data_IF_999835073354
#
_entry.id   IF_999835073354
#
_cell.length_a   1.000
_cell.length_b   1.000
_cell.length_c   1.000
_cell.angle_alpha   90.00
_cell.angle_beta   90.00
_cell.angle_gamma   90.00
#
_symmetry.space_group_name_H-M   'P 1'
#
loop_
_entity.id
_entity.type
_entity.pdbx_description
1 polymer ?
#
# COMPACT_ATOMS: atom_id res chain seq x y z
N UNK A 1 27.67 -1.66 -0.62
CA UNK A 1 26.42 -1.94 -1.46
C UNK A 1 25.30 -1.29 -0.73
N UNK A 2 24.12 -0.64 -0.92
CA UNK A 2 23.38 -0.87 -0.16
C UNK A 2 22.34 -1.27 -0.58
N UNK A 3 21.03 -1.91 0.46
CA UNK A 3 20.27 -2.46 0.56
C UNK A 3 19.02 -1.94 -0.60
N UNK A 4 18.61 -2.87 -2.17
CA UNK A 4 17.33 -2.74 -2.46
C UNK A 4 16.63 -2.74 -1.91
N UNK A 5 15.41 -1.23 -1.14
CA UNK A 5 14.40 -1.54 -1.12
C UNK A 5 13.18 -0.81 -1.72
N UNK A 6 12.21 -1.75 -1.51
CA UNK A 6 11.21 -1.41 -2.23
C UNK A 6 10.00 -0.80 -1.17
N UNK A 7 8.92 -0.09 -1.45
CA UNK A 7 7.66 0.34 -0.72
C UNK A 7 6.44 0.13 -1.65
N UNK A 8 5.80 -0.60 -1.18
CA UNK A 8 4.03 -0.69 -1.64
C UNK A 8 3.03 -0.11 -1.05
N UNK A 9 2.51 0.27 -1.12
CA UNK A 9 1.23 1.06 -0.47
C UNK A 9 -0.32 0.19 -0.63
N UNK A 10 -0.60 -0.12 0.04
CA UNK A 10 -2.21 -0.31 -0.34
C UNK A 10 -2.97 1.50 -0.01
N UNK A 11 -3.34 1.59 -0.69
CA UNK A 11 -3.76 2.91 -0.40
C UNK A 11 -5.23 2.71 0.36
N UNK A 12 -6.15 1.88 0.25
CA UNK A 12 -7.56 1.99 0.57
C UNK A 12 -6.96 1.30 2.30
N UNK A 13 -6.14 0.84 2.53
CA UNK A 13 -5.40 0.61 4.30
C UNK A 13 -5.43 2.06 4.45
N UNK A 14 -4.55 2.70 4.36
CA UNK A 14 -3.84 3.57 4.63
C UNK A 14 -5.02 4.96 5.10
N UNK A 15 -5.70 4.91 3.86
CA UNK A 15 -7.04 5.96 4.05
C UNK A 15 -7.86 5.30 5.26
N UNK A 16 -8.22 4.02 4.87
CA UNK A 16 -9.49 4.19 6.24
C UNK A 16 -8.32 3.65 7.69
N UNK A 17 -7.25 3.47 7.89
CA UNK A 17 -6.86 3.38 9.35
C UNK A 17 -6.16 4.51 9.91
N UNK A 18 -5.73 5.27 8.66
CA UNK A 18 -5.13 6.74 9.74
C UNK A 18 -5.73 7.15 10.25
N UNK A 19 -5.04 7.87 11.74
CA UNK A 19 -6.56 8.74 12.58
C UNK A 19 -6.73 10.19 11.41
N UNK A 20 -6.58 10.59 10.57
CA UNK A 20 -6.56 11.61 9.76
C UNK A 20 -6.07 11.73 8.69
N UNK A 21 -5.88 13.22 8.04
CA UNK A 21 -5.05 13.19 6.44
C UNK A 21 -3.66 13.57 6.70
N UNK A 22 -2.62 12.76 6.40
CA UNK A 22 -1.57 12.83 6.05
C UNK A 22 -0.57 13.06 4.27
N UNK A 23 0.73 13.34 4.95
CA UNK A 23 1.21 13.36 3.55
C UNK A 23 1.95 12.06 2.75
N UNK A 24 2.16 11.72 2.07
CA UNK A 24 2.59 10.91 1.30
C UNK A 24 4.64 11.26 1.08
N UNK A 25 4.61 12.49 0.73
CA UNK A 25 6.42 12.68 0.81
C UNK A 25 6.58 12.69 2.02
N UNK A 26 6.21 13.66 3.22
CA UNK A 26 6.23 12.94 4.59
C UNK A 26 6.45 11.84 4.97
N UNK A 27 5.60 11.12 4.81
CA UNK A 27 5.54 9.30 4.79
C UNK A 27 6.75 8.74 4.28
N UNK A 28 6.87 9.20 3.00
CA UNK A 28 7.81 8.29 2.27
C UNK A 28 9.75 8.82 3.43
N UNK A 29 9.40 10.19 3.15
CA UNK A 29 11.30 10.66 3.97
C UNK A 29 10.89 10.05 5.37
N UNK A 30 9.93 9.84 5.74
CA UNK A 30 10.23 8.83 7.17
C UNK A 30 10.63 7.45 7.55
N UNK A 31 9.47 7.24 6.19
CA UNK A 31 10.33 5.71 6.19
C UNK A 31 11.52 5.50 5.42
N UNK A 32 12.18 6.21 4.63
CA UNK A 32 13.23 6.41 4.13
C UNK A 32 14.40 6.20 5.14
N UNK A 33 14.09 7.05 5.90
CA UNK A 33 15.00 7.79 7.34
C UNK A 33 15.26 6.73 7.98
N UNK A 34 14.06 5.83 8.46
CA UNK A 34 13.83 4.34 8.96
C UNK A 34 14.89 3.23 8.41
N UNK A 35 14.01 3.55 7.15
CA UNK A 35 15.27 2.25 6.72
C UNK A 35 16.75 2.60 6.52
N UNK A 36 16.99 3.73 6.51
CA UNK A 36 18.61 3.92 6.30
C UNK A 36 18.93 4.58 4.86
N UNK A 37 18.22 3.82 3.70
CA UNK A 37 18.65 4.31 2.26
C UNK A 37 17.38 4.99 1.86
N UNK A 38 17.50 5.47 0.97
CA UNK A 38 16.08 6.32 -0.13
C UNK A 38 15.88 4.12 -0.77
N UNK A 39 14.37 4.82 -1.64
CA UNK A 39 13.88 3.34 -1.67
C UNK A 39 14.32 3.18 -2.61
N UNK A 40 14.72 2.24 -4.12
CA UNK A 40 14.69 1.84 -4.84
C UNK A 40 13.50 2.49 -6.10
N UNK A 41 12.55 1.77 -5.38
CA UNK A 41 10.97 2.29 -6.62
C UNK A 41 10.43 2.47 -5.31
N UNK A 42 9.36 3.03 -5.44
CA UNK A 42 8.11 3.43 -4.58
C UNK A 42 6.30 2.91 -5.28
N UNK A 43 5.01 2.37 -4.80
CA UNK A 43 4.23 1.72 -5.49
C UNK A 43 2.79 1.82 -4.81
N UNK A 44 2.34 3.04 -5.24
CA UNK A 44 1.08 3.26 -5.09
C UNK A 44 -0.06 2.45 -5.37
N UNK A 45 -0.52 1.46 -5.03
CA UNK A 45 -2.69 0.71 -5.51
C UNK A 45 -3.49 1.44 -4.99
N UNK A 46 -4.41 1.66 -5.60
CA UNK A 46 -5.36 1.99 -5.42
C UNK A 46 -6.81 1.19 -6.06
N UNK A 47 -8.08 1.60 -5.87
CA UNK A 47 -9.78 1.52 -6.64
C UNK A 47 -9.44 3.05 -7.38
N UNK A 48 -10.30 3.38 -8.17
CA UNK A 48 -10.34 4.61 -8.59
C UNK A 48 -12.05 4.25 -9.20
N UNK A 49 -12.52 5.45 -8.88
CA UNK A 49 -14.29 5.23 -10.02
C UNK A 49 -13.97 5.60 -11.38
N UNK A 50 -14.75 4.89 -12.40
CA UNK A 50 -14.74 5.59 -13.64
C UNK A 50 -15.85 6.49 -14.18
N UNK A 51 -15.65 7.66 -15.07
CA UNK A 51 -14.37 8.52 -14.54
C UNK A 51 -13.57 9.03 -13.23
N UNK A 52 -12.51 9.06 -13.17
CA UNK A 52 -12.11 9.74 -11.81
C UNK A 52 -13.00 11.26 -11.62
N UNK A 53 -12.27 12.13 -10.53
CA UNK A 53 -12.57 13.05 -10.28
C UNK A 53 -11.07 14.15 -10.84
N UNK A 54 -11.61 15.14 -11.11
CA UNK A 54 -10.00 15.96 -11.60
C UNK A 54 -9.22 16.42 -10.18
N UNK A 55 -9.74 16.39 -9.15
CA UNK A 55 -9.04 16.25 -7.88
C UNK A 55 -8.24 14.78 -7.47
N UNK A 56 -8.88 13.45 -7.93
CA UNK A 56 -8.28 12.32 -7.74
C UNK A 56 -7.27 12.55 -9.01
N UNK A 57 -7.41 12.82 -9.76
CA UNK A 57 -5.98 12.50 -11.02
C UNK A 57 -5.18 13.65 -10.84
N UNK A 58 -5.22 14.44 -10.47
CA UNK A 58 -4.70 15.76 -9.78
C UNK A 58 -3.47 15.63 -8.99
N UNK A 59 -4.18 14.45 -7.56
CA UNK A 59 -3.55 13.88 -6.66
C UNK A 59 -2.49 12.77 -7.19
N UNK A 60 -2.92 11.69 -8.28
CA UNK A 60 -2.09 10.85 -8.96
C UNK A 60 -1.10 11.53 -9.86
N UNK A 61 -0.88 12.58 -10.01
CA UNK A 61 -0.12 13.30 -10.98
C UNK A 61 0.39 13.77 -10.05
N UNK A 62 0.51 14.53 -8.80
CA UNK A 62 1.17 14.55 -7.76
C UNK A 62 2.06 13.68 -7.12
N UNK A 63 1.24 12.36 -6.71
CA UNK A 63 2.09 11.32 -6.48
C UNK A 63 3.31 10.51 -7.33
N UNK A 64 3.16 10.71 -8.70
CA UNK A 64 3.94 10.78 -9.92
C UNK A 64 5.17 12.04 -9.97
N UNK A 65 5.12 12.65 -9.49
CA UNK A 65 6.05 14.22 -9.03
C UNK A 65 7.28 14.12 -8.47
N UNK A 66 8.53 14.04 -9.24
CA UNK A 66 9.62 13.93 -8.94
C UNK A 66 9.88 14.94 -7.15
N UNK A 67 10.59 14.58 -6.33
CA UNK A 67 11.21 15.33 -5.16
C UNK A 67 11.66 16.73 -5.44
N UNK A 68 11.54 17.42 -4.78
CA UNK A 68 11.11 18.03 -3.71
C UNK A 68 8.95 17.97 -3.91
N UNK A 69 8.92 18.38 -4.94
CA UNK A 69 7.58 18.43 -5.45
C UNK A 69 6.17 17.80 -5.25
N UNK A 70 7.23 16.54 -5.16
CA UNK A 70 6.30 15.40 -4.92
C UNK A 70 7.27 13.79 -4.71
N UNK A 71 6.23 12.88 -4.50
CA UNK A 71 7.29 12.24 -3.68
C UNK A 71 8.20 10.91 -4.72
N UNK A 72 7.28 11.19 -6.18
CA UNK A 72 7.68 9.90 -7.26
C UNK A 72 7.63 8.70 -6.54
N UNK A 73 6.21 8.12 -6.76
CA UNK A 73 5.41 7.05 -6.85
C UNK A 73 4.76 6.39 -8.09
N UNK A 74 4.95 5.33 -8.42
CA UNK A 74 4.13 4.20 -9.35
C UNK A 74 3.05 4.37 -9.20
N UNK A 75 1.82 4.73 -9.73
CA UNK A 75 0.77 4.73 -9.55
C UNK A 75 0.10 3.19 -10.21
N UNK A 76 -0.40 2.42 -9.59
CA UNK A 76 -1.53 1.43 -10.45
C UNK A 76 -2.55 1.81 -9.82
N UNK A 77 -3.77 1.86 -10.95
CA UNK A 77 -4.71 2.10 -10.27
C UNK A 77 -6.11 1.08 -10.86
N UNK A 78 -6.86 0.37 -10.35
CA UNK A 78 -7.81 -0.43 -10.53
C UNK A 78 -9.30 -0.04 -10.71
N UNK A 79 -9.81 -0.13 -11.40
CA UNK A 79 -11.17 0.70 -11.59
C UNK A 79 -12.47 0.07 -10.68
N UNK A 80 -13.02 0.69 -10.04
CA UNK A 80 -14.00 0.51 -9.44
C UNK A 80 -15.36 -0.91 -10.11
N UNK A 81 -16.11 -1.95 -10.14
CA UNK A 81 -16.90 -2.52 -10.60
C UNK A 81 -18.23 -2.20 -10.03
N UNK A 82 -19.54 -2.18 -10.62
CA UNK A 82 -20.09 -1.80 -10.52
C UNK A 82 -20.63 -3.21 -10.49
N UNK A 83 -21.51 -3.69 -9.54
CA UNK A 83 -22.25 -5.26 -9.19
C UNK A 83 -23.87 -5.19 -9.09
N UNK A 84 -24.12 -5.66 -9.93
CA UNK A 84 -25.94 -5.69 -9.61
C UNK A 84 -26.99 -6.60 -8.43
N UNK A 85 -27.05 -6.35 -7.45
CA UNK A 85 -27.28 -7.09 -6.68
C UNK A 85 -29.54 -6.94 -6.44
N UNK A 86 -29.47 -8.06 -6.10
CA UNK A 86 -30.76 -8.58 -5.96
C UNK A 86 -31.29 -8.99 -4.26
N UNK A 87 -32.02 -8.59 -3.45
CA UNK A 87 -32.46 -9.06 -2.29
C UNK A 87 -32.60 -9.81 -2.39
N UNK A 88 -32.64 -11.50 -1.80
CA UNK A 88 -33.74 -12.75 -2.31
C UNK A 88 -34.78 -12.72 -1.22
N UNK A 89 -34.99 -11.75 -0.52
CA UNK A 89 -36.23 -11.75 0.66
C UNK A 89 -36.85 -11.19 0.04
N UNK A 90 -36.52 -9.52 -0.24
CA UNK A 90 -37.74 -8.20 -0.65
C UNK A 90 -37.48 -8.02 -2.53
N UNK A 91 -36.83 -9.11 -3.13
CA UNK A 91 -36.29 -8.75 -4.19
C UNK A 91 -35.85 -7.19 -4.99
N UNK A 92 -35.93 -6.23 -3.94
CA UNK A 92 -35.10 -4.62 -3.76
C UNK A 92 -33.79 -5.39 -4.69
N UNK A 93 -33.42 -4.31 -5.78
CA UNK A 93 -32.39 -4.46 -6.58
C UNK A 93 -31.86 -3.23 -6.43
N UNK A 94 -30.15 -3.41 -6.26
CA UNK A 94 -29.55 -2.35 -6.40
C UNK A 94 -28.04 -2.24 -6.95
N UNK A 95 -27.49 -1.41 -7.34
CA UNK A 95 -25.88 -1.62 -7.85
C UNK A 95 -25.00 -0.96 -6.57
N UNK A 96 -24.09 -1.98 -6.36
CA UNK A 96 -22.90 -1.97 -5.73
C UNK A 96 -21.40 -1.59 -6.18
N UNK A 97 -20.75 -0.36 -5.66
CA UNK A 97 -19.47 -0.74 -6.30
C UNK A 97 -18.46 -0.93 -5.40
N UNK A 98 -17.75 -2.42 -6.40
CA UNK A 98 -16.87 -2.90 -5.24
C UNK A 98 -15.48 -2.55 -5.68
N UNK A 99 -14.85 -2.94 -4.68
CA UNK A 99 -12.84 -2.69 -4.69
C UNK A 99 -12.49 -3.90 -5.73
N UNK A 100 -12.47 -4.19 -6.52
CA UNK A 100 -11.91 -5.92 -7.21
C UNK A 100 -9.98 -5.50 -7.68
N UNK A 101 -9.39 -6.10 -7.20
CA UNK A 101 -8.58 -6.14 -8.10
C UNK A 101 -7.26 -5.39 -6.70
N UNK A 102 -7.39 -4.93 -6.05
CA UNK A 102 -5.96 -4.12 -5.65
C UNK A 102 -5.08 -5.36 -4.80
N UNK A 103 -5.72 -5.89 -3.83
CA UNK A 103 -5.10 -7.05 -3.05
C UNK A 103 -4.17 -7.99 -4.42
N UNK A 104 -4.90 -8.67 -5.28
CA UNK A 104 -4.48 -9.29 -6.30
C UNK A 104 -3.22 -8.50 -6.83
N UNK A 105 -3.29 -7.56 -7.06
CA UNK A 105 -2.59 -6.15 -7.36
C UNK A 105 -1.17 -6.31 -7.04
N UNK A 106 -1.39 -6.07 -5.78
CA UNK A 106 -0.04 -6.09 -4.75
C UNK A 106 0.70 -7.50 -4.61
N UNK A 107 -0.41 -8.83 -4.34
CA UNK A 107 0.16 -10.02 -4.43
C UNK A 107 0.80 -10.19 -5.12
N UNK A 108 0.75 -9.80 -6.49
CA UNK A 108 1.40 -10.29 -8.19
C UNK A 108 2.84 -9.24 -8.11
N UNK A 109 2.35 -8.34 -7.84
CA UNK A 109 3.77 -7.37 -7.89
C UNK A 109 4.49 -7.42 -6.47
N UNK A 110 4.45 -7.89 -5.65
CA UNK A 110 5.33 -7.82 -4.80
C UNK A 110 5.99 -9.14 -5.21
N UNK A 111 5.27 -10.36 -5.35
CA UNK A 111 5.69 -11.64 -5.89
C UNK A 111 6.68 -11.54 -6.89
N UNK A 112 6.55 -10.96 -8.44
CA UNK A 112 7.21 -10.53 -9.16
C UNK A 112 8.44 -9.96 -9.23
N UNK A 113 8.30 -8.70 -8.27
CA UNK A 113 9.58 -8.18 -8.32
C UNK A 113 10.46 -9.18 -7.36
N UNK A 114 10.18 -10.03 -6.30
CA UNK A 114 10.86 -11.00 -5.46
C UNK A 114 11.87 -11.94 -5.92
N UNK A 115 10.92 -12.43 -7.24
CA UNK A 115 11.33 -13.59 -8.46
C UNK A 115 12.44 -13.08 -9.28
N UNK A 116 12.32 -12.08 -9.49
CA UNK A 116 12.71 -11.26 -10.59
C UNK A 116 14.18 -10.80 -9.79
N UNK A 117 14.61 -10.61 -8.36
CA UNK A 117 15.68 -10.27 -7.34
C UNK A 117 15.43 -8.37 -7.64
N UNK A 118 13.85 -7.92 -7.61
CA UNK A 118 14.27 -6.33 -7.89
C UNK A 118 14.76 -5.74 -6.49
N UNK A 119 14.60 -6.54 -5.30
CA UNK A 119 14.24 -6.23 -4.17
C UNK A 119 15.01 -6.77 -2.83
N UNK A 120 15.73 -6.50 -1.85
CA UNK A 120 15.90 -7.47 -0.96
C UNK A 120 15.62 -6.91 0.35
N UNK A 121 15.25 -6.12 0.62
CA UNK A 121 13.32 -5.71 1.35
C UNK A 121 12.35 -4.75 0.70
N UNK A 122 11.55 -5.43 1.37
CA UNK A 122 10.23 -5.11 0.94
C UNK A 122 9.48 -4.15 2.41
N UNK A 123 9.37 -2.98 1.96
CA UNK A 123 8.27 -2.48 3.20
C UNK A 123 6.80 -2.03 2.64
N UNK A 124 5.70 -2.79 2.57
CA UNK A 124 4.57 -3.19 3.04
C UNK A 124 3.70 -2.45 3.91
N UNK A 125 2.75 -1.31 3.32
CA UNK A 125 1.82 -0.22 4.15
C UNK A 125 1.00 -1.18 3.89
N UNK A 126 0.38 -2.04 4.42
CA UNK A 126 -0.69 -2.81 4.60
C UNK A 126 -0.99 -3.50 5.51
N UNK A 127 -2.85 -3.92 5.83
CA UNK A 127 -2.89 -4.41 7.43
C UNK A 127 -3.74 -5.73 7.25
N UNK A 128 -3.94 -6.49 5.86
CA UNK A 128 -4.69 -7.22 6.26
C UNK A 128 -3.79 -8.49 5.66
N UNK A 129 -4.65 -9.36 6.60
CA UNK A 129 -3.76 -10.93 7.00
C UNK A 129 -4.10 -12.25 5.56
N UNK A 130 -4.90 -11.52 4.27
CA UNK A 130 -4.79 -12.44 2.89
C UNK A 130 -3.31 -12.25 2.25
N UNK A 131 -2.48 -11.09 2.11
CA UNK A 131 -0.97 -11.34 2.14
C UNK A 131 -0.28 -12.18 2.87
N UNK A 132 -0.59 -12.82 3.88
CA UNK A 132 0.01 -13.71 4.71
C UNK A 132 0.36 -14.96 3.34
N UNK A 133 0.29 -15.69 2.70
CA UNK A 133 0.56 -16.79 1.86
C UNK A 133 2.23 -15.84 0.99
N UNK A 134 1.84 -15.02 0.34
CA UNK A 134 2.69 -14.06 -0.14
C UNK A 134 3.98 -13.66 0.27
N UNK A 135 3.78 -13.07 1.45
CA UNK A 135 4.69 -12.72 2.58
C UNK A 135 5.92 -13.99 3.06
N UNK A 136 5.02 -14.87 3.66
CA UNK A 136 5.68 -16.18 4.20
C UNK A 136 6.08 -16.67 2.76
N UNK A 137 6.02 -16.94 1.28
CA UNK A 137 6.87 -16.94 0.32
C UNK A 137 8.01 -16.49 -0.24
N UNK A 138 8.10 -15.38 -0.02
CA UNK A 138 8.75 -14.28 -0.23
C UNK A 138 10.16 -14.08 1.11
N UNK A 139 9.41 -14.28 2.23
CA UNK A 139 10.27 -14.44 3.24
C UNK A 139 11.20 -15.96 3.48
N UNK A 140 10.38 -16.89 3.37
CA UNK A 140 10.62 -18.09 3.30
C UNK A 140 11.74 -19.29 2.63
N UNK A 141 11.16 -18.41 0.88
CA UNK A 141 11.88 -19.03 -0.11
C UNK A 141 12.82 -18.35 -0.85
N UNK A 142 12.25 -17.05 -1.12
CA UNK A 142 13.29 -16.35 -1.58
C UNK A 142 14.04 -15.61 -0.51
N UNK A 143 13.68 -15.78 0.28
CA UNK A 143 15.15 -14.92 1.42
C UNK A 143 14.89 -13.22 1.58
N UNK A 144 13.72 -12.59 1.42
CA UNK A 144 13.87 -11.34 0.97
C UNK A 144 13.13 -10.81 2.96
N UNK A 145 13.74 -9.65 3.64
CA UNK A 145 13.81 -8.72 4.36
C UNK A 145 12.01 -8.54 4.52
N UNK A 146 11.51 -8.50 5.48
CA UNK A 146 10.03 -7.91 5.32
C UNK A 146 9.58 -7.23 6.24
N UNK A 147 9.19 -5.89 5.84
CA UNK A 147 8.86 -4.32 6.97
C UNK A 147 7.42 -4.74 7.01
N UNK A 148 6.73 -4.37 7.76
CA UNK A 148 5.18 -3.88 7.22
C UNK A 148 5.19 -2.67 7.97
N UNK A 149 4.29 -1.91 7.16
CA UNK A 149 4.03 -0.12 8.23
C UNK A 149 2.81 -0.03 7.98
N UNK A 150 2.21 0.35 9.17
CA UNK A 150 0.69 0.51 9.29
C UNK A 150 0.44 1.21 10.92
N UNK A 151 -0.89 1.15 11.00
CA UNK A 151 -1.42 2.01 12.66
C UNK A 151 -2.06 0.83 13.55
N UNK A 152 -1.89 0.87 14.79
CA UNK A 152 -2.13 0.27 15.63
C UNK A 152 -3.46 -0.26 15.47
N UNK A 153 -3.42 -1.61 15.72
CA UNK A 153 -4.88 -2.05 15.66
C UNK A 153 -5.19 -2.05 14.21
N UNK A 154 -4.61 -2.23 13.30
CA UNK A 154 -5.32 -2.38 12.14
C UNK A 154 -4.26 -2.90 11.05
N UNK A 155 -3.03 -3.80 11.63
CA UNK A 155 -1.90 -4.77 11.15
C UNK A 155 -2.74 -5.96 11.97
N UNK A 156 -3.07 -7.14 10.77
CA UNK A 156 -2.97 -8.41 11.56
C UNK A 156 -2.15 -9.19 12.26
N UNK A 157 -2.61 -10.06 12.98
CA UNK A 157 -1.00 -10.41 13.89
C UNK A 157 -0.55 -11.49 12.50
N UNK A 158 -0.92 -12.24 11.90
CA UNK A 158 -0.38 -13.57 11.07
C UNK A 158 0.58 -12.38 9.99
N UNK A 159 0.36 -11.18 9.56
CA UNK A 159 1.80 -10.21 8.94
C UNK A 159 2.62 -10.08 9.96
N UNK A 160 2.18 -9.53 10.88
CA UNK A 160 3.29 -9.15 12.32
C UNK A 160 4.10 -10.42 12.47
N UNK A 161 3.80 -11.57 12.41
CA UNK A 161 4.11 -12.48 12.74
C UNK A 161 5.58 -13.30 12.44
N UNK A 162 5.25 -12.83 10.68
CA UNK A 162 6.20 -13.08 9.31
C UNK A 162 6.93 -11.75 9.41
N UNK A 163 6.76 -10.42 9.84
CA UNK A 163 7.24 -9.64 9.74
C UNK A 163 9.03 -9.05 10.65
N UNK A 164 10.22 -9.04 9.81
CA UNK A 164 11.43 -8.88 10.71
C UNK A 164 11.37 -7.67 11.00
N UNK A 165 10.41 -6.10 10.51
CA UNK A 165 10.37 -5.11 11.59
C UNK A 165 8.94 -4.76 11.25
N UNK A 166 7.99 -4.17 12.13
CA UNK A 166 7.20 -3.28 12.06
C UNK A 166 7.11 -1.58 12.14
N UNK A 167 6.87 -0.88 11.38
CA UNK A 167 6.84 0.82 11.42
C UNK A 167 5.21 0.80 12.06
N UNK A 168 5.29 1.24 13.64
CA UNK A 168 3.76 2.11 13.59
C UNK A 168 4.12 2.85 13.78
N UNK A 169 3.16 3.54 12.65
CA UNK A 169 2.87 4.93 12.12
C UNK A 169 2.43 5.99 13.09
N UNK A 170 1.67 5.66 14.12
CA UNK A 170 1.64 6.19 15.15
C UNK A 170 2.64 6.82 15.79
N UNK A 171 3.79 6.19 15.72
CA UNK A 171 4.90 7.23 16.53
C UNK A 171 5.77 8.27 15.98
N UNK A 172 5.26 7.98 14.29
CA UNK A 172 5.93 9.54 13.96
C UNK A 172 4.82 10.32 13.14
N UNK A 173 3.14 10.14 13.42
CA UNK A 173 2.11 10.64 13.18
C UNK A 173 2.42 11.85 12.99
N UNK A 174 2.90 12.51 14.02
CA UNK A 174 3.28 14.32 14.16
C UNK A 174 3.87 15.09 13.13
N UNK A 175 4.88 13.95 12.10
CA UNK A 175 6.05 14.47 11.19
C UNK A 175 4.67 14.23 10.32
N UNK A 176 4.46 13.47 10.07
CA UNK A 176 3.45 12.95 8.26
C UNK A 176 2.25 13.39 8.27
N UNK A 177 1.29 13.68 9.48
CA UNK A 177 -0.18 14.38 9.27
C UNK A 177 0.25 15.79 8.48
N UNK A 178 -0.96 15.66 7.70
CA UNK A 178 -1.34 17.52 7.13
C UNK A 178 -1.92 18.24 8.01
N UNK A 179 -1.33 19.63 8.26
CA UNK A 179 -2.12 20.34 9.20
C UNK A 179 -3.42 20.91 9.17
#
# INVERSE_FOLDING_TARGET
>A
MSMKTIWIVDAAYMKNSAPGHFDYLRLKSELEKQNGNKFFESYYLNSTPNPATDQQDAFHTWLKTAPPRGPKMRVQLYKLKDIHLRCPKCEYEFDRQVQKGVDVGITTLLLKLATQNQYERLILSAGDGDFEDAISYVKNELHKEIWISGFDNSISADLQSYADHVLWLNDCWDVIKKN
#
